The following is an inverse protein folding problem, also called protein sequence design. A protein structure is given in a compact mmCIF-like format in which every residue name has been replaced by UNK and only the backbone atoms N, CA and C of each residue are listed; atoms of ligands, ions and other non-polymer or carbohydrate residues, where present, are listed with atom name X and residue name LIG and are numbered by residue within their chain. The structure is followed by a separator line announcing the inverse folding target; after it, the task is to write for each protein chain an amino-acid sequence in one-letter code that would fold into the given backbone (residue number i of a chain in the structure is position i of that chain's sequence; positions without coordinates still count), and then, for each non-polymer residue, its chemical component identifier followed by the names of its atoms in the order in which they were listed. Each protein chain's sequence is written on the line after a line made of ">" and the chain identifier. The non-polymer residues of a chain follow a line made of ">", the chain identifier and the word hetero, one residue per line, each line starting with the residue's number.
data_IF_274810260937
#
_entry.id   IF_274810260937
#
_cell.length_a   1.000
_cell.length_b   1.000
_cell.length_c   1.000
_cell.angle_alpha   90.00
_cell.angle_beta   90.00
_cell.angle_gamma   90.00
#
_symmetry.space_group_name_H-M   'P 1'
#
loop_
_entity.id
_entity.type
_entity.pdbx_description
1 polymer ?
#
# COMPACT_ATOMS: atom_id res chain seq x y z
N UNK A 1 -2.71 14.38 4.23
CA UNK A 1 -3.03 13.02 3.95
C UNK A 1 -3.24 12.37 2.88
N UNK A 2 -2.47 11.28 2.68
CA UNK A 2 -2.63 10.34 1.68
C UNK A 2 -3.61 9.20 1.32
N UNK A 3 -4.22 9.52 -0.10
CA UNK A 3 -5.59 8.96 -0.32
C UNK A 3 -4.88 8.43 -2.06
N UNK A 4 -5.01 7.08 -1.81
CA UNK A 4 -5.37 6.46 -2.94
C UNK A 4 -7.06 6.36 -2.80
N UNK A 5 -8.00 6.65 -4.20
CA UNK A 5 -9.34 6.62 -4.39
C UNK A 5 -9.74 5.18 -4.57
N UNK A 6 -10.66 4.55 -4.12
CA UNK A 6 -11.65 3.80 -4.42
C UNK A 6 -12.66 4.20 -5.38
N UNK A 7 -12.50 3.93 -7.03
CA UNK A 7 -14.31 4.80 -7.01
C UNK A 7 -14.92 3.68 -7.59
N UNK A 8 -15.89 2.89 -6.94
CA UNK A 8 -17.05 2.24 -7.33
C UNK A 8 -18.12 2.72 -8.20
N UNK A 9 -17.83 2.19 -9.56
CA UNK A 9 -18.61 2.43 -10.44
C UNK A 9 -19.10 0.25 -10.92
N UNK A 10 -20.37 0.78 -11.18
CA UNK A 10 -21.32 -0.73 -11.42
C UNK A 10 -20.52 -2.24 -10.84
N UNK A 11 -20.17 -1.69 -9.76
CA UNK A 11 -19.27 -2.86 -8.96
C UNK A 11 -17.83 -2.89 -9.83
N UNK A 12 -16.95 -2.31 -10.33
CA UNK A 12 -15.80 -2.26 -10.70
C UNK A 12 -14.78 -1.45 -9.90
N UNK A 13 -13.76 -1.65 -8.86
CA UNK A 13 -12.88 -1.24 -8.03
C UNK A 13 -11.75 -0.64 -8.55
N UNK A 14 -11.49 0.98 -8.67
CA UNK A 14 -10.33 1.35 -9.35
C UNK A 14 -9.46 1.83 -8.43
N UNK A 15 -8.20 1.09 -8.30
CA UNK A 15 -7.38 2.27 -7.48
C UNK A 15 -6.63 3.34 -8.38
N UNK A 16 -6.62 4.61 -7.58
CA UNK A 16 -5.58 5.85 -8.39
C UNK A 16 -5.21 6.23 -7.43
N UNK A 17 -3.76 6.34 -7.46
CA UNK A 17 -3.11 7.33 -7.12
C UNK A 17 -3.49 8.25 -7.30
N UNK A 18 -3.06 9.24 -5.99
CA UNK A 18 -3.71 10.76 -5.94
C UNK A 18 -1.54 11.94 -5.71
N UNK A 19 -1.64 13.03 -5.74
CA UNK A 19 -0.64 13.78 -5.28
C UNK A 19 -0.53 13.34 -4.22
N UNK A 20 0.84 13.16 -3.85
CA UNK A 20 1.12 13.02 -2.07
C UNK A 20 0.83 11.92 -1.76
N UNK A 21 0.25 10.55 -2.74
CA UNK A 21 0.46 9.41 -2.01
C UNK A 21 1.48 8.91 -1.80
N UNK A 22 1.99 8.19 -0.65
CA UNK A 22 3.76 7.47 -0.01
C UNK A 22 3.18 6.10 0.03
N UNK A 23 4.22 5.47 -0.63
CA UNK A 23 4.50 4.30 -0.69
C UNK A 23 6.53 4.45 -0.37
N UNK A 24 6.23 2.96 0.13
CA UNK A 24 7.78 2.46 0.28
C UNK A 24 8.65 1.92 -0.16
N UNK A 25 9.39 2.63 -0.16
CA UNK A 25 10.53 1.81 -1.55
C UNK A 25 11.66 0.64 -0.28
N UNK A 26 11.88 -0.32 0.17
CA UNK A 26 12.67 -1.25 0.44
C UNK A 26 13.85 -1.58 -0.14
N UNK A 27 15.37 -1.33 -0.69
CA UNK A 27 16.28 -1.94 -0.84
C UNK A 27 17.36 -2.15 -0.43
N UNK A 28 17.93 -3.16 -0.58
CA UNK A 28 19.02 -4.01 -0.18
C UNK A 28 20.24 -4.24 -0.92
N UNK A 29 21.42 -4.27 -0.58
CA UNK A 29 22.58 -4.33 -1.39
C UNK A 29 23.12 -6.47 -0.83
N UNK A 30 23.40 -6.61 -1.78
CA UNK A 30 24.41 -7.84 -1.61
C UNK A 30 24.83 -8.60 -0.58
N UNK A 31 25.75 -7.15 0.19
CA UNK A 31 25.86 -7.08 1.74
C UNK A 31 25.18 -7.36 2.64
N UNK A 32 24.06 -6.76 2.49
CA UNK A 32 22.92 -7.11 3.52
C UNK A 32 22.61 -5.88 4.44
N UNK A 33 23.60 -4.99 3.88
CA UNK A 33 22.76 -3.49 4.08
C UNK A 33 21.24 -3.69 3.36
N UNK A 34 20.44 -2.47 4.13
CA UNK A 34 19.41 -2.29 3.65
C UNK A 34 18.88 -1.06 3.88
N UNK A 35 17.77 -0.04 3.25
CA UNK A 35 17.10 1.02 3.48
C UNK A 35 15.77 0.96 3.35
N UNK A 36 15.02 1.60 3.98
CA UNK A 36 13.66 1.76 3.94
C UNK A 36 13.04 3.38 3.78
N UNK A 37 12.73 3.43 2.07
CA UNK A 37 12.83 4.98 2.11
C UNK A 37 11.45 5.33 1.08
N UNK A 38 10.61 6.44 1.67
CA UNK A 38 9.50 6.98 1.18
C UNK A 38 9.63 7.47 -0.19
N UNK A 39 8.83 6.96 -1.00
CA UNK A 39 8.48 7.55 -2.43
C UNK A 39 7.15 8.20 -2.38
N UNK A 40 7.23 9.29 -3.37
CA UNK A 40 6.18 10.48 -3.27
C UNK A 40 5.37 10.34 -4.44
N UNK A 41 4.13 10.25 -4.83
CA UNK A 41 3.43 10.35 -6.13
C UNK A 41 2.99 12.11 -6.20
N UNK A 42 3.76 12.40 -7.66
CA UNK A 42 3.38 13.16 -8.24
C UNK A 42 3.60 12.90 -9.83
N UNK A 43 2.26 13.85 -10.24
CA UNK A 43 2.30 14.22 -12.17
C UNK A 43 2.51 12.25 -12.70
N UNK A 44 1.86 11.63 -12.10
CA UNK A 44 2.00 10.77 -12.56
C UNK A 44 2.93 9.38 -12.82
N UNK A 45 4.12 9.55 -11.67
CA UNK A 45 4.89 8.61 -10.71
C UNK A 45 5.82 8.93 -9.29
N UNK A 46 5.86 7.91 -8.53
CA UNK A 46 6.27 8.08 -7.36
C UNK A 46 7.83 8.45 -7.75
N UNK A 47 8.61 9.14 -7.26
CA UNK A 47 9.61 9.80 -6.81
C UNK A 47 10.20 9.49 -5.32
N UNK A 48 11.49 9.20 -5.74
CA UNK A 48 12.45 8.84 -3.96
C UNK A 48 13.58 9.09 -3.77
N UNK A 49 14.66 9.77 -3.06
CA UNK A 49 16.00 9.78 -2.80
C UNK A 49 16.40 8.45 -2.21
N UNK A 50 17.19 7.72 -3.00
CA UNK A 50 17.87 6.39 -2.53
C UNK A 50 18.93 6.65 -2.16
N UNK A 51 19.36 5.93 -0.98
CA UNK A 51 20.86 6.51 -0.82
C UNK A 51 21.77 6.11 -1.95
N UNK A 52 23.24 6.28 -2.40
CA UNK A 52 23.55 5.78 -3.13
C UNK A 52 24.67 4.46 -2.66
N UNK A 53 24.43 3.49 -3.78
CA UNK A 53 24.82 2.08 -2.90
C UNK A 53 25.71 1.44 -4.26
N UNK A 54 27.03 0.43 -4.44
CA UNK A 54 27.47 -0.32 -5.22
C UNK A 54 27.04 -1.89 -5.16
N UNK A 55 27.17 -1.93 -6.12
CA UNK A 55 26.70 -3.92 -6.19
C UNK A 55 25.36 -4.44 -6.92
N UNK A 56 25.09 -5.43 -6.75
CA UNK A 56 23.49 -6.26 -7.12
C UNK A 56 22.61 -5.64 -5.53
N UNK A 57 21.41 -5.00 -6.03
CA UNK A 57 20.54 -4.33 -5.32
C UNK A 57 19.15 -5.21 -5.68
N UNK A 58 18.16 -5.61 -4.79
CA UNK A 58 16.89 -5.87 -4.48
C UNK A 58 15.88 -4.39 -3.79
N UNK A 59 15.46 -4.70 -5.11
CA UNK A 59 13.70 -3.54 -4.40
C UNK A 59 12.57 -4.68 -4.57
N UNK A 60 11.74 -4.06 -3.06
CA UNK A 60 10.75 -4.21 -2.73
C UNK A 60 9.79 -2.75 -2.45
N UNK A 61 8.49 -2.78 -2.99
CA UNK A 61 8.09 -2.20 -2.81
C UNK A 61 6.47 -1.66 -1.73
N UNK A 62 5.95 -1.41 -1.42
CA UNK A 62 5.14 -1.28 -0.11
C UNK A 62 3.54 -0.20 -0.17
N UNK A 63 3.02 0.02 0.29
CA UNK A 63 1.89 0.67 0.36
C UNK A 63 0.38 0.10 1.62
N UNK A 64 0.73 1.12 2.53
CA UNK A 64 1.27 2.67 2.80
C UNK A 64 2.74 2.63 3.05
N UNK A 65 3.51 3.91 2.76
CA UNK A 65 4.52 4.34 3.73
C UNK A 65 4.45 3.93 5.22
N UNK A 66 5.54 3.09 5.71
CA UNK A 66 5.70 3.32 7.15
C UNK A 66 7.05 3.77 7.54
N UNK A 67 6.76 4.66 8.71
CA UNK A 67 8.11 5.03 9.10
C UNK A 67 9.72 4.49 9.53
N UNK A 68 10.58 4.10 9.55
CA UNK A 68 11.40 3.64 10.43
C UNK A 68 11.70 2.86 12.00
N UNK A 69 10.43 3.22 12.40
CA UNK A 69 9.76 2.36 13.32
C UNK A 69 8.88 1.34 13.06
N UNK A 70 8.47 1.50 12.07
CA UNK A 70 7.35 -0.27 11.23
C UNK A 70 8.12 -0.66 10.57
N UNK A 71 8.88 -0.13 9.59
CA UNK A 71 9.97 -0.89 9.14
C UNK A 71 11.46 -0.46 8.69
N UNK A 72 12.18 -1.76 8.48
CA UNK A 72 13.31 -1.96 8.13
C UNK A 72 13.75 -2.37 6.44
N UNK A 73 14.70 -2.53 6.47
CA UNK A 73 15.05 -3.45 4.99
C UNK A 73 14.31 -4.74 4.61
N UNK A 74 14.09 -5.51 5.44
CA UNK A 74 13.36 -6.84 5.63
C UNK A 74 12.24 -7.25 5.93
N UNK A 75 11.09 -6.23 6.42
CA UNK A 75 9.82 -6.58 7.21
C UNK A 75 9.64 -4.88 7.30
N UNK A 76 8.03 -4.76 7.45
CA UNK A 76 6.76 -3.53 7.57
C UNK A 76 5.93 -4.11 8.04
N UNK A 77 5.84 -3.64 9.35
CA UNK A 77 4.61 -4.03 10.31
C UNK A 77 3.71 -2.96 10.07
N UNK A 78 2.21 -3.17 9.08
CA UNK A 78 0.97 -2.09 8.75
C UNK A 78 0.63 -1.88 9.99
N UNK A 79 0.35 -1.44 11.29
CA UNK A 79 -0.52 -1.50 12.08
C UNK A 79 -1.87 -1.29 11.77
N UNK A 80 -2.78 -2.44 11.78
CA UNK A 80 -4.07 -2.53 11.77
C UNK A 80 -4.81 -2.00 13.20
N UNK A 81 -5.58 -1.05 13.53
CA UNK A 81 -6.28 -0.67 14.48
C UNK A 81 -7.39 -2.01 15.18
N UNK A 82 -7.63 -1.96 16.13
CA UNK A 82 -8.32 -2.66 16.67
C UNK A 82 -9.82 -2.12 15.93
N UNK A 83 -10.17 -1.05 16.16
CA UNK A 83 -11.29 -0.91 15.08
C UNK A 83 -10.99 -0.11 13.85
N UNK A 84 -11.64 -0.71 12.55
CA UNK A 84 -11.22 -0.21 11.28
C UNK A 84 -12.89 0.58 10.92
N UNK A 85 -12.57 2.31 11.42
CA UNK A 85 -13.63 2.77 11.20
C UNK A 85 -13.49 3.78 9.42
N UNK A 86 -14.71 2.87 8.68
CA UNK A 86 -15.05 3.83 7.72
C UNK A 86 -16.43 4.91 7.66
N UNK A 87 -15.78 6.12 7.18
CA UNK A 87 -16.88 7.27 7.51
C UNK A 87 -17.32 7.57 5.92
N UNK A 88 -18.62 7.24 6.05
CA UNK A 88 -19.68 7.40 5.22
C UNK A 88 -19.45 6.62 3.48
N UNK A 89 -19.29 7.76 2.49
CA UNK A 89 -18.86 5.90 1.43
C UNK A 89 -17.35 5.93 0.70
N UNK A 90 -16.64 6.63 1.35
CA UNK A 90 -15.22 6.98 1.04
C UNK A 90 -14.67 6.00 1.64
N UNK A 91 -13.64 5.26 1.04
CA UNK A 91 -12.58 4.36 1.38
C UNK A 91 -11.52 4.71 2.31
N UNK A 92 -11.33 4.10 3.28
CA UNK A 92 -10.28 4.65 4.24
C UNK A 92 -9.08 4.21 3.15
N UNK A 93 -8.16 4.70 2.52
CA UNK A 93 -7.10 4.20 1.58
C UNK A 93 -5.78 3.70 2.96
N UNK A 94 -5.94 4.20 4.33
CA UNK A 94 -5.03 3.32 4.93
C UNK A 94 -4.79 1.69 5.28
N UNK A 95 -6.23 1.15 4.70
CA UNK A 95 -6.72 0.17 5.03
C UNK A 95 -6.27 -0.53 3.99
N UNK A 96 -5.86 0.15 2.51
CA UNK A 96 -5.27 -0.85 0.95
C UNK A 96 -4.12 -1.16 1.08
N UNK A 97 -3.58 -1.89 1.72
CA UNK A 97 -2.40 -2.81 1.46
C UNK A 97 -1.64 -3.18 0.55
N UNK A 98 -0.88 -3.21 -0.16
CA UNK A 98 -0.10 -3.30 -1.43
C UNK A 98 1.32 -3.52 -1.29
N UNK A 99 1.56 -4.70 -2.13
CA UNK A 99 3.15 -5.20 -1.97
C UNK A 99 3.54 -5.33 -3.41
N UNK A 100 4.94 -5.07 -4.11
CA UNK A 100 5.00 -5.65 -4.96
C UNK A 100 6.62 -7.07 -4.85
N UNK A 101 6.76 -7.56 -5.84
CA UNK A 101 7.28 -8.66 -5.68
C UNK A 101 8.53 -8.31 -5.62
N UNK A 102 10.08 -8.57 -5.16
CA UNK A 102 10.84 -8.24 -5.11
C UNK A 102 11.79 -8.30 -6.97
N UNK A 103 12.24 -7.04 -7.00
CA UNK A 103 13.42 -7.14 -8.48
C UNK A 103 14.67 -6.89 -8.35
N UNK A 104 15.41 -7.67 -8.46
CA UNK A 104 17.09 -7.29 -8.99
C UNK A 104 17.72 -6.93 -9.81
N UNK A 105 18.52 -6.14 -9.79
CA UNK A 105 19.38 -5.57 -10.86
C UNK A 105 20.92 -5.60 -10.59
N UNK A 106 21.77 -6.70 -11.56
CA UNK A 106 22.97 -6.84 -10.99
C UNK A 106 23.68 -5.11 -11.03
N UNK A 107 23.68 -4.47 -12.60
CA UNK A 107 24.42 -3.76 -13.04
C UNK A 107 23.55 -2.30 -13.22
N UNK A 108 22.83 -2.32 -12.52
CA UNK A 108 21.95 -1.23 -12.99
C UNK A 108 22.33 0.38 -12.56
N UNK A 109 22.53 1.42 -12.68
CA UNK A 109 22.21 2.37 -12.04
C UNK A 109 21.16 2.62 -10.85
N UNK A 110 21.82 2.88 -9.74
CA UNK A 110 21.02 2.97 -8.79
C UNK A 110 19.04 3.44 -8.78
N UNK A 111 18.04 2.76 -8.68
CA UNK A 111 16.60 3.46 -9.23
C UNK A 111 16.72 2.93 -10.45
N UNK A 112 17.35 2.09 -11.45
CA UNK A 112 17.35 2.36 -12.78
C UNK A 112 17.40 0.31 -13.11
N UNK A 113 16.40 -0.27 -13.79
CA UNK A 113 16.94 -1.09 -14.33
C UNK A 113 18.19 -1.60 -15.20
N UNK A 114 18.44 -2.83 -15.36
CA UNK A 114 19.96 -3.32 -16.22
C UNK A 114 19.94 -2.23 -17.79
N UNK A 115 19.14 -1.96 -18.35
CA UNK A 115 18.40 -1.27 -19.48
C UNK A 115 18.59 0.17 -19.08
N UNK A 116 18.70 1.11 -18.63
CA UNK A 116 18.48 1.94 -18.10
C UNK A 116 17.34 2.98 -17.56
N UNK A 117 15.98 1.86 -17.69
CA UNK A 117 14.97 2.64 -17.53
C UNK A 117 14.54 2.17 -15.89
N UNK A 118 13.62 3.38 -15.85
CA UNK A 118 13.10 3.57 -14.70
C UNK A 118 12.11 2.47 -13.86
N UNK A 119 12.53 2.17 -12.70
CA UNK A 119 12.17 1.12 -12.58
C UNK A 119 10.35 1.06 -12.22
N UNK A 120 9.80 -0.22 -12.23
CA UNK A 120 8.11 -0.37 -12.56
C UNK A 120 7.94 -1.52 -11.70
N UNK A 121 7.37 -1.03 -10.31
CA UNK A 121 6.33 -2.13 -9.49
C UNK A 121 5.09 -2.58 -9.86
N UNK A 122 4.75 -3.96 -9.96
CA UNK A 122 3.48 -4.27 -10.13
C UNK A 122 2.86 -4.52 -8.76
N UNK A 123 1.88 -3.34 -8.03
CA UNK A 123 1.36 -3.85 -6.59
C UNK A 123 0.14 -4.44 -6.88
N UNK A 124 0.46 -5.54 -5.85
CA UNK A 124 -0.32 -6.28 -5.48
C UNK A 124 -1.40 -6.28 -4.40
N UNK A 125 -2.82 -6.08 -4.21
CA UNK A 125 -3.41 -5.93 -2.98
C UNK A 125 -2.96 -6.86 -1.99
N UNK A 126 -2.83 -7.14 -0.65
CA UNK A 126 -3.03 -8.17 0.29
C UNK A 126 -4.05 -8.13 1.29
N UNK A 127 -5.05 -7.19 1.10
CA UNK A 127 -6.17 -7.10 1.51
C UNK A 127 -7.40 -6.93 0.60
N UNK A 128 -8.82 -7.67 1.09
CA UNK A 128 -9.87 -7.55 0.40
C UNK A 128 -10.76 -6.77 0.90
N UNK A 129 -11.73 -6.50 -0.25
CA UNK A 129 -12.79 -5.05 0.02
C UNK A 129 -14.01 -5.56 0.32
N UNK A 130 -14.53 -5.46 0.97
CA UNK A 130 -15.92 -6.11 1.37
C UNK A 130 -16.78 -4.44 0.90
N UNK A 131 -17.89 -4.48 0.10
CA UNK A 131 -19.18 -3.80 -0.02
C UNK A 131 -20.22 -3.85 0.76
N UNK A 132 -20.60 -3.45 1.14
CA UNK A 132 -22.26 -3.83 1.74
C UNK A 132 -23.47 -2.88 1.48
N UNK A 133 -24.41 -2.87 0.72
CA UNK A 133 -25.28 -2.23 -0.31
C UNK A 133 -26.41 -2.56 0.77
N UNK A 134 -27.04 -1.70 1.75
CA UNK A 134 -28.25 -1.95 2.79
C UNK A 134 -29.12 -1.12 1.98
N UNK A 135 -30.60 -1.39 1.51
CA UNK A 135 -31.37 -0.83 1.47
C UNK A 135 -32.66 -1.26 2.22
N UNK A 136 -33.75 -0.37 2.78
CA UNK A 136 -34.54 -0.02 3.42
C UNK A 136 -35.56 0.37 2.99
N UNK A 137 -36.95 -0.17 2.39
CA UNK A 137 -37.86 0.46 2.16
C UNK A 137 -38.88 1.29 2.86
N UNK A 138 -38.82 0.62 3.96
CA UNK A 138 -40.32 0.33 5.29
C UNK A 138 -39.39 1.89 6.43
N UNK A 139 -38.15 2.57 6.24
CA UNK A 139 -37.60 3.26 7.51
C UNK A 139 -37.18 4.61 7.08
N UNK A 140 -37.45 5.38 7.17
CA UNK A 140 -36.68 7.07 7.23
C UNK A 140 -35.28 7.53 8.05
N UNK A 141 -35.36 6.72 8.75
CA UNK A 141 -33.85 6.29 9.15
C UNK A 141 -32.37 6.43 9.48
N UNK A 142 -31.59 6.99 9.04
CA UNK A 142 -30.39 6.69 8.70
C UNK A 142 -29.56 5.07 9.27
N UNK A 143 -29.08 4.41 8.74
CA UNK A 143 -28.78 3.67 8.99
C UNK A 143 -27.39 3.93 10.04
N UNK A 144 -27.25 3.54 11.28
CA UNK A 144 -25.81 4.37 11.92
C UNK A 144 -24.73 3.59 12.09
N UNK A 145 -24.96 2.14 12.18
CA UNK A 145 -23.96 1.20 11.93
C UNK A 145 -24.34 0.05 11.57
N UNK A 146 -23.85 -0.58 11.12
CA UNK A 146 -23.42 -2.48 10.36
C UNK A 146 -22.04 -2.79 11.52
N UNK A 147 -22.24 -4.24 11.95
CA UNK A 147 -21.36 -4.83 12.42
C UNK A 147 -21.27 -6.38 11.72
N UNK A 148 -19.81 -6.36 11.30
CA UNK A 148 -19.91 -7.85 10.83
C UNK A 148 -19.10 -8.69 11.94
N UNK A 149 -19.30 -9.64 12.26
CA UNK A 149 -18.63 -10.35 12.78
C UNK A 149 -19.06 -12.35 12.18
N UNK A 150 -17.77 -13.09 12.58
CA UNK A 150 -17.21 -14.15 12.38
C UNK A 150 -17.16 -15.01 12.55
N UNK A 151 -17.64 -16.11 13.15
CA UNK A 151 -17.27 -17.52 14.12
C UNK A 151 -16.02 -17.94 13.59
N UNK A 152 -15.16 -18.04 14.30
CA UNK A 152 -14.07 -18.91 14.37
C UNK A 152 -12.74 -18.16 14.40
N UNK A 153 -11.52 -18.25 13.39
CA UNK A 153 -10.39 -17.10 13.50
C UNK A 153 -10.58 -15.58 12.97
N UNK A 154 -9.87 -14.63 13.70
CA UNK A 154 -10.23 -13.26 13.03
C UNK A 154 -10.60 -12.96 11.57
N UNK A 155 -11.40 -12.31 11.00
CA UNK A 155 -11.20 -11.63 9.44
C UNK A 155 -9.85 -10.92 9.42
N UNK A 156 -9.41 -10.12 10.00
CA UNK A 156 -7.55 -9.80 10.26
C UNK A 156 -7.96 -9.51 11.45
N UNK A 157 -6.04 -10.17 11.49
CA UNK A 157 -5.27 -10.16 12.96
C UNK A 157 -3.88 -9.09 12.24
N UNK A 158 -3.66 -8.41 13.55
CA UNK A 158 -2.45 -7.83 13.68
C UNK A 158 -1.12 -8.82 13.40
N UNK A 159 -0.59 -8.49 12.47
CA UNK A 159 0.80 -9.96 12.62
C UNK A 159 1.89 -9.06 12.57
#
# INVERSE_FOLDING_TARGET
>A
TTKSTIDVNDLTFTTRWTDGDKMGIMYEYDNGEGYNTQATYSNGTFSSKLPEATGTRFYYAYYPYQAADNATSHYVDIPFGAERVQNGNDFNSSYDIMCAEALDFENAEQGKTDDGKDISFIMVRQTALLYFHFTSPEVDEPLTKATLSVEGDPIAADT
#
